data_IF_806019987637
#
_entry.id   IF_806019987637
#
_cell.length_a   1.000
_cell.length_b   1.000
_cell.length_c   1.000
_cell.angle_alpha   90.00
_cell.angle_beta   90.00
_cell.angle_gamma   90.00
#
_symmetry.space_group_name_H-M   'P 1'
#
loop_
_entity.id
_entity.type
_entity.pdbx_description
1 polymer ?
#
# COMPACT_ATOMS: atom_id res chain seq x y z
N UNK A 1 23.91 15.40 0.24
CA UNK A 1 24.34 14.98 -1.08
C UNK A 1 24.33 13.74 -0.71
N UNK A 2 23.62 13.07 -1.08
CA UNK A 2 23.71 11.50 -1.80
C UNK A 2 24.66 11.03 -2.70
N UNK A 3 25.26 9.73 -2.62
CA UNK A 3 26.47 9.00 -3.66
C UNK A 3 25.25 8.71 -4.83
N UNK A 4 26.09 9.26 -6.16
CA UNK A 4 25.83 8.71 -6.97
C UNK A 4 26.14 6.99 -7.88
N UNK A 5 25.13 6.98 -8.37
CA UNK A 5 25.21 5.18 -8.90
C UNK A 5 26.49 5.06 -9.56
N UNK A 6 26.71 4.30 -9.77
CA UNK A 6 27.84 3.57 -11.00
C UNK A 6 27.56 4.46 -12.37
N UNK A 7 28.54 4.64 -13.17
CA UNK A 7 28.54 5.26 -14.35
C UNK A 7 27.94 3.71 -15.11
N UNK A 8 26.99 4.11 -16.48
CA UNK A 8 26.76 3.06 -17.56
C UNK A 8 27.77 2.87 -18.44
N UNK A 9 27.94 1.34 -18.68
CA UNK A 9 28.98 1.13 -20.09
C UNK A 9 28.67 2.15 -21.28
N UNK A 10 29.86 2.37 -21.59
CA UNK A 10 29.97 2.72 -23.39
C UNK A 10 28.92 2.04 -24.50
N UNK A 11 28.11 2.09 -25.11
CA UNK A 11 27.55 2.11 -26.23
C UNK A 11 28.32 1.79 -27.29
N UNK A 12 28.86 0.38 -27.73
CA UNK A 12 29.44 0.27 -29.16
C UNK A 12 28.32 0.75 -30.16
N UNK A 13 28.55 1.05 -31.62
CA UNK A 13 27.78 1.65 -32.50
C UNK A 13 26.42 0.38 -32.22
N UNK A 14 25.32 1.09 -32.03
CA UNK A 14 23.93 0.83 -32.25
C UNK A 14 23.85 0.62 -34.38
N UNK A 15 23.89 -0.36 -34.35
CA UNK A 15 23.10 -0.75 -35.89
C UNK A 15 21.31 -0.16 -35.91
N UNK A 16 21.08 0.65 -36.62
CA UNK A 16 19.59 1.47 -36.32
C UNK A 16 18.46 0.05 -37.13
N UNK A 17 17.51 -0.76 -36.41
CA UNK A 17 16.97 -1.48 -37.05
C UNK A 17 15.73 -0.23 -38.27
N UNK A 18 15.34 -0.78 -39.27
CA UNK A 18 14.45 0.38 -40.08
C UNK A 18 13.23 0.13 -39.40
N UNK A 19 12.01 1.14 -39.82
CA UNK A 19 10.73 1.64 -39.78
C UNK A 19 10.37 2.84 -38.51
N UNK A 20 10.34 3.94 -38.79
CA UNK A 20 10.06 5.38 -38.36
C UNK A 20 8.34 5.08 -37.46
N UNK A 21 8.91 4.51 -36.09
CA UNK A 21 7.67 4.19 -35.04
C UNK A 21 8.59 5.44 -33.94
N UNK A 22 7.75 6.42 -33.97
CA UNK A 22 7.84 6.95 -32.56
C UNK A 22 8.15 6.17 -31.59
N UNK A 23 9.17 6.44 -31.01
CA UNK A 23 9.52 5.67 -29.18
C UNK A 23 8.51 6.99 -28.65
N UNK A 24 7.49 6.82 -28.18
CA UNK A 24 6.95 7.17 -27.08
C UNK A 24 7.43 6.49 -25.80
N UNK A 25 7.98 7.21 -24.73
CA UNK A 25 8.47 6.83 -23.91
C UNK A 25 6.78 6.65 -23.04
N UNK A 26 6.83 5.70 -23.22
CA UNK A 26 5.40 5.28 -22.05
C UNK A 26 6.26 4.44 -20.94
N UNK A 27 5.46 5.54 -19.73
CA UNK A 27 5.65 4.83 -18.47
C UNK A 27 5.13 3.55 -18.12
N UNK A 28 4.59 2.26 -19.25
CA UNK A 28 3.86 1.11 -19.04
C UNK A 28 4.70 0.57 -17.91
N UNK A 29 4.16 0.53 -16.53
CA UNK A 29 4.47 -0.28 -15.26
C UNK A 29 4.10 -1.92 -15.61
N UNK A 30 3.22 -1.97 -16.34
CA UNK A 30 2.55 -3.20 -16.28
C UNK A 30 3.80 -4.25 -17.30
N UNK A 31 4.44 -3.42 -18.31
CA UNK A 31 5.38 -4.21 -19.45
C UNK A 31 6.69 -4.28 -18.06
N UNK A 32 6.83 -3.05 -17.43
CA UNK A 32 8.22 -2.92 -16.50
C UNK A 32 8.32 -3.82 -15.82
N UNK A 33 6.87 -4.97 -15.60
CA UNK A 33 7.02 -5.76 -14.17
C UNK A 33 6.69 -7.08 -15.33
N UNK A 34 6.58 -6.95 -16.28
CA UNK A 34 6.94 -8.17 -17.27
C UNK A 34 8.58 -8.11 -17.79
N UNK A 35 8.98 -7.10 -17.44
CA UNK A 35 10.51 -7.38 -18.26
C UNK A 35 11.30 -7.46 -16.71
N UNK A 36 10.89 -7.10 -15.36
CA UNK A 36 12.02 -6.89 -14.34
C UNK A 36 11.37 -7.54 -13.18
N UNK A 37 9.88 -8.05 -13.43
CA UNK A 37 9.45 -8.45 -11.76
C UNK A 37 8.73 -7.80 -10.88
N UNK A 38 9.62 -6.20 -10.99
CA UNK A 38 9.38 -4.95 -10.43
C UNK A 38 7.76 -4.65 -10.04
N UNK A 39 6.61 -4.78 -9.30
CA UNK A 39 5.02 -4.86 -9.48
C UNK A 39 5.56 -2.90 -9.76
N UNK A 40 4.42 -2.72 -10.11
CA UNK A 40 3.49 -1.35 -10.47
C UNK A 40 3.36 -0.51 -9.32
N UNK A 41 3.21 -1.12 -7.94
CA UNK A 41 3.03 -0.44 -6.87
C UNK A 41 4.40 0.04 -6.73
N UNK A 42 5.34 -0.82 -6.41
CA UNK A 42 6.47 -0.30 -5.76
C UNK A 42 7.27 1.39 -6.29
N UNK A 43 6.76 1.25 -7.45
CA UNK A 43 6.84 3.40 -8.10
C UNK A 43 5.87 4.30 -7.15
N UNK A 44 5.16 3.72 -6.43
CA UNK A 44 4.19 5.01 -5.84
C UNK A 44 4.82 5.49 -4.79
N UNK A 45 5.23 7.06 -5.46
CA UNK A 45 5.84 7.82 -4.60
C UNK A 45 4.90 8.37 -3.11
N UNK A 46 5.60 8.51 -2.02
CA UNK A 46 4.70 8.98 -0.76
C UNK A 46 3.25 8.36 -0.28
N UNK A 47 3.48 6.98 -0.06
CA UNK A 47 2.91 6.17 0.15
C UNK A 47 2.13 5.90 1.25
N UNK A 48 3.38 6.14 2.28
CA UNK A 48 3.55 5.46 3.75
C UNK A 48 2.64 6.44 5.06
N UNK A 49 1.80 5.85 5.05
CA UNK A 49 0.58 6.72 6.34
C UNK A 49 1.27 7.78 6.98
N UNK A 50 2.82 7.84 7.59
CA UNK A 50 3.40 8.72 8.30
C UNK A 50 4.13 9.51 7.47
N UNK A 51 4.72 9.93 6.16
CA UNK A 51 5.45 10.70 5.46
C UNK A 51 4.12 11.06 4.23
N UNK A 52 3.37 10.94 4.20
CA UNK A 52 2.17 11.36 3.60
C UNK A 52 1.91 12.52 3.52
N UNK A 53 1.92 12.93 4.35
CA UNK A 53 1.14 14.50 4.62
C UNK A 53 2.15 15.55 5.27
N UNK A 54 3.86 15.44 5.29
CA UNK A 54 4.82 16.31 5.80
C UNK A 54 4.93 17.15 5.03
N UNK A 55 4.35 17.53 3.50
CA UNK A 55 4.48 18.66 3.01
C UNK A 55 2.62 19.41 3.25
N UNK A 56 2.15 18.87 3.86
CA UNK A 56 0.75 19.54 4.19
C UNK A 56 0.54 19.69 5.57
N UNK A 57 0.82 20.62 6.21
CA UNK A 57 0.84 20.78 7.61
C UNK A 57 -0.57 21.27 8.08
N UNK A 58 -1.63 21.40 7.88
CA UNK A 58 -2.72 21.51 7.64
C UNK A 58 -3.21 19.97 8.09
N UNK A 59 -3.19 19.23 6.76
CA UNK A 59 -3.38 18.09 6.62
C UNK A 59 -3.23 16.91 7.98
N UNK A 60 -1.72 17.07 8.54
CA UNK A 60 -1.12 16.54 9.21
C UNK A 60 -1.58 17.21 11.05
N UNK A 61 -1.93 17.87 10.73
CA UNK A 61 -2.73 18.73 11.95
C UNK A 61 -4.22 18.07 12.18
N UNK A 62 -4.67 18.17 11.07
CA UNK A 62 -6.07 17.59 11.05
C UNK A 62 -6.09 16.08 11.63
N UNK A 63 -4.89 15.13 10.89
CA UNK A 63 -4.90 13.99 11.41
C UNK A 63 -4.45 13.36 12.92
N UNK A 64 -3.79 14.32 13.40
CA UNK A 64 -3.37 14.34 14.29
C UNK A 64 -4.49 14.59 15.89
N UNK A 65 -4.94 15.43 15.34
CA UNK A 65 -6.28 16.41 16.27
C UNK A 65 -7.23 15.06 16.41
N UNK A 66 -7.91 14.19 15.06
CA UNK A 66 -8.75 13.20 14.51
C UNK A 66 -8.40 12.06 15.94
N UNK A 67 -7.05 11.67 15.65
CA UNK A 67 -6.43 10.39 16.53
C UNK A 67 -6.45 10.40 18.02
N UNK A 68 -6.07 11.57 18.37
CA UNK A 68 -6.16 12.85 19.66
C UNK A 68 -7.18 12.29 20.20
N UNK A 69 -8.71 12.60 19.51
CA UNK A 69 -9.76 12.59 20.04
C UNK A 69 -10.57 10.80 19.61
N UNK A 70 -10.05 10.32 19.04
CA UNK A 70 -9.87 8.77 18.85
C UNK A 70 -9.55 8.59 20.29
N UNK A 71 -8.36 8.52 20.60
CA UNK A 71 -7.24 7.86 21.77
C UNK A 71 -8.24 8.36 23.04
N UNK A 72 -8.70 9.54 23.45
CA UNK A 72 -9.47 9.62 24.42
C UNK A 72 -11.34 9.51 24.07
N UNK A 73 -11.60 8.51 22.94
CA UNK A 73 -12.73 7.84 23.24
C UNK A 73 -12.66 6.68 23.68
N UNK A 74 -11.49 5.97 23.08
CA UNK A 74 -11.30 4.86 22.89
C UNK A 74 -12.06 3.85 23.79
N UNK A 75 -12.65 2.76 23.81
CA UNK A 75 -13.01 1.81 24.82
C UNK A 75 -11.54 0.71 25.45
N UNK A 76 -11.75 0.46 26.79
CA UNK A 76 -10.57 -0.08 26.65
C UNK A 76 -10.34 -1.77 25.98
N UNK A 77 -9.30 -2.27 25.79
CA UNK A 77 -9.41 -3.63 24.63
C UNK A 77 -10.19 -4.68 25.27
N UNK A 78 -11.23 -5.31 24.32
CA UNK A 78 -12.18 -6.56 24.65
C UNK A 78 -11.81 -7.52 23.78
N UNK A 79 -11.85 -8.70 24.32
CA UNK A 79 -11.23 -10.21 23.32
C UNK A 79 -11.87 -10.76 23.74
N UNK A 80 -13.05 -11.87 23.05
CA UNK A 80 -13.34 -13.01 23.06
C UNK A 80 -12.80 -14.11 22.36
N UNK A 81 -12.82 -15.02 23.05
CA UNK A 81 -12.08 -16.25 22.26
C UNK A 81 -12.89 -17.61 21.77
N UNK A 82 -13.61 -17.04 20.68
CA UNK A 82 -14.97 -18.17 20.08
C UNK A 82 -14.46 -18.91 18.96
N UNK A 83 -15.20 -19.97 18.76
CA UNK A 83 -15.45 -20.48 17.36
C UNK A 83 -17.19 -19.62 16.76
N UNK A 84 -16.36 -18.98 15.89
CA UNK A 84 -17.43 -18.13 15.08
C UNK A 84 -18.31 -19.23 14.08
N UNK A 85 -18.05 -20.60 13.97
CA UNK A 85 -18.95 -20.94 13.21
C UNK A 85 -20.43 -21.58 14.25
N UNK A 86 -19.93 -21.49 15.77
CA UNK A 86 -20.94 -22.10 16.69
C UNK A 86 -21.25 -21.37 17.57
N UNK A 87 -20.48 -20.03 17.76
CA UNK A 87 -20.64 -19.05 18.45
C UNK A 87 -22.02 -18.28 17.88
N UNK A 88 -23.26 -17.76 19.33
CA UNK A 88 -24.17 -16.70 19.12
C UNK A 88 -23.96 -15.63 19.23
N UNK A 89 -23.49 -15.27 18.14
CA UNK A 89 -23.61 -13.37 17.98
C UNK A 89 -24.24 -12.75 18.77
N UNK A 90 -25.68 -13.06 18.78
CA UNK A 90 -27.10 -12.23 19.62
C UNK A 90 -25.88 -12.13 21.22
N UNK A 91 -25.53 -13.05 21.09
CA UNK A 91 -25.14 -13.10 22.88
C UNK A 91 -24.00 -12.01 22.89
N UNK A 92 -23.56 -11.39 22.55
CA UNK A 92 -22.83 -10.37 22.49
C UNK A 92 -23.78 -8.73 22.93
N UNK A 93 -25.39 -8.87 22.44
CA UNK A 93 -26.18 -8.02 23.57
C UNK A 93 -25.54 -6.16 22.92
N UNK A 94 -25.30 -6.27 22.14
CA UNK A 94 -24.93 -5.23 21.70
C UNK A 94 -24.71 -5.05 20.07
N UNK A 95 -25.10 -3.76 19.75
CA UNK A 95 -25.27 -3.23 17.93
C UNK A 95 -24.06 -2.93 17.85
N UNK A 96 -22.90 -2.77 16.58
CA UNK A 96 -21.75 -2.39 16.22
C UNK A 96 -22.15 -1.40 15.38
N UNK A 97 -21.55 0.27 15.59
CA UNK A 97 -21.67 1.00 14.48
C UNK A 97 -20.52 0.21 13.07
N UNK A 98 -19.69 -0.38 13.48
CA UNK A 98 -18.15 -0.73 12.44
C UNK A 98 -17.85 -2.09 12.87
N UNK A 99 -18.40 -2.81 11.80
CA UNK A 99 -17.56 -4.12 11.87
C UNK A 99 -16.16 -4.43 10.88
N UNK A 100 -14.65 -5.21 11.53
CA UNK A 100 -14.08 -5.66 10.91
C UNK A 100 -14.03 -7.29 10.79
N UNK A 101 -14.43 -7.82 9.32
CA UNK A 101 -14.20 -9.27 8.95
C UNK A 101 -12.90 -9.33 8.30
N UNK A 102 -11.91 -10.24 8.77
CA UNK A 102 -11.01 -10.63 7.75
C UNK A 102 -11.18 -12.35 8.04
N UNK A 103 -12.05 -13.23 7.59
CA UNK A 103 -11.95 -14.51 7.62
C UNK A 103 -10.88 -15.30 7.13
N UNK A 104 -10.54 -16.22 7.75
CA UNK A 104 -9.08 -17.21 7.06
C UNK A 104 -8.93 -17.85 6.06
N UNK A 105 -9.49 -17.00 4.81
CA UNK A 105 -9.76 -17.61 3.58
C UNK A 105 -8.47 -18.96 3.13
N UNK A 106 -8.86 -19.66 2.73
CA UNK A 106 -7.67 -20.72 2.15
C UNK A 106 -6.81 -19.78 1.42
N UNK A 107 -6.78 -19.02 0.72
CA UNK A 107 -5.63 -18.75 -0.39
C UNK A 107 -4.88 -17.72 0.37
N UNK A 108 -5.34 -17.72 1.77
CA UNK A 108 -4.12 -16.42 2.46
C UNK A 108 -2.87 -17.98 2.81
N UNK A 109 -3.40 -19.30 2.86
CA UNK A 109 -1.89 -20.68 3.59
C UNK A 109 -1.42 -20.96 2.14
N UNK A 110 -2.07 -20.76 1.05
CA UNK A 110 -1.67 -21.31 0.00
C UNK A 110 -1.21 -20.27 -0.77
N UNK A 111 -0.35 -19.09 0.21
CA UNK A 111 0.47 -17.77 -0.85
C UNK A 111 1.85 -18.61 -0.38
#
# INVERSE_FOLDING_TARGET
MGPRGPPFPPRGPMKRPFGGEKIEIKNDYNQHFLDTGERPQNFIRDGEAKDRFADYPKLERLLALKDDVCQKRATPYCSITADLKTFDLTALGSRFDVILVDPPWQEYSDR
#
